data_IF_023105616747
#
_entry.id   IF_023105616747
#
_cell.length_a   1.000
_cell.length_b   1.000
_cell.length_c   1.000
_cell.angle_alpha   90.00
_cell.angle_beta   90.00
_cell.angle_gamma   90.00
#
_symmetry.space_group_name_H-M   'P 1'
#
loop_
_entity.id
_entity.type
_entity.pdbx_description
1 polymer ?
#
# COMPACT_ATOMS: atom_id res chain seq x y z
N UNK A 1 33.17 -14.09 -7.28
CA UNK A 1 33.19 -12.91 -8.27
C UNK A 1 35.01 -13.35 -8.43
N UNK A 2 35.03 -13.56 -10.15
CA UNK A 2 36.71 -14.47 -10.79
C UNK A 2 37.45 -12.44 -11.35
N UNK A 3 36.94 -11.60 -10.92
CA UNK A 3 37.11 -10.06 -11.56
C UNK A 3 37.89 -9.62 -10.77
N UNK A 4 38.99 -8.97 -10.69
CA UNK A 4 39.94 -8.11 -9.24
C UNK A 4 38.84 -6.65 -9.34
N UNK A 5 38.80 -5.97 -10.65
CA UNK A 5 38.00 -4.93 -11.06
C UNK A 5 36.32 -4.34 -10.67
N UNK A 6 35.90 -5.68 -9.75
CA UNK A 6 34.28 -6.03 -9.76
C UNK A 6 33.72 -5.84 -8.27
N UNK A 7 33.51 -5.07 -7.41
CA UNK A 7 33.26 -4.58 -6.18
C UNK A 7 32.08 -5.53 -6.19
N UNK A 8 31.74 -6.43 -5.39
CA UNK A 8 30.40 -7.63 -4.86
C UNK A 8 29.35 -6.71 -4.66
N UNK A 9 29.39 -5.70 -3.92
CA UNK A 9 28.29 -4.73 -3.14
C UNK A 9 27.94 -4.04 -4.39
N UNK A 10 28.80 -3.30 -5.21
CA UNK A 10 28.35 -2.57 -6.51
C UNK A 10 27.66 -3.42 -7.37
N UNK A 11 27.73 -4.30 -7.39
CA UNK A 11 27.45 -5.92 -8.36
C UNK A 11 25.85 -6.05 -7.96
N UNK A 12 25.54 -6.06 -6.54
CA UNK A 12 24.34 -6.56 -5.75
C UNK A 12 23.63 -5.29 -6.26
N UNK A 13 23.83 -4.02 -6.09
CA UNK A 13 23.06 -2.76 -6.31
C UNK A 13 22.48 -2.72 -8.02
N UNK A 14 23.55 -3.15 -8.60
CA UNK A 14 23.01 -2.43 -10.26
C UNK A 14 22.37 -3.95 -10.25
N UNK A 15 22.39 -5.19 -10.44
CA UNK A 15 21.56 -6.38 -10.22
C UNK A 15 20.09 -6.08 -9.84
N UNK A 16 20.36 -5.76 -8.71
CA UNK A 16 19.05 -5.35 -8.22
C UNK A 16 17.87 -3.78 -8.52
N UNK A 17 18.97 -3.16 -9.76
CA UNK A 17 18.17 -2.30 -10.44
C UNK A 17 17.96 -2.90 -12.01
N UNK A 18 18.64 -3.83 -12.39
CA UNK A 18 18.37 -4.10 -13.43
C UNK A 18 17.36 -5.14 -13.51
N UNK A 19 16.97 -5.89 -12.69
CA UNK A 19 16.38 -6.91 -12.49
C UNK A 19 15.03 -6.29 -13.20
N UNK A 20 14.32 -5.07 -13.48
CA UNK A 20 13.19 -4.70 -14.06
C UNK A 20 13.38 -4.93 -15.78
N UNK A 21 14.60 -4.56 -16.06
CA UNK A 21 15.26 -5.08 -17.77
C UNK A 21 14.98 -6.03 -17.68
N UNK A 22 15.26 -7.31 -16.95
CA UNK A 22 15.11 -9.07 -16.72
C UNK A 22 13.83 -9.03 -16.83
N UNK A 23 13.00 -8.40 -16.37
CA UNK A 23 11.70 -8.68 -16.13
C UNK A 23 10.61 -8.02 -17.68
N UNK A 24 10.88 -7.75 -18.43
CA UNK A 24 10.62 -6.80 -19.38
C UNK A 24 11.33 -7.70 -20.30
N UNK A 25 12.32 -8.71 -20.45
CA UNK A 25 12.60 -9.56 -21.35
C UNK A 25 12.33 -10.91 -20.75
N UNK A 26 11.82 -10.89 -19.84
CA UNK A 26 11.21 -12.37 -19.34
C UNK A 26 10.20 -13.32 -20.43
N UNK A 27 10.38 -14.46 -20.36
CA UNK A 27 9.61 -15.18 -21.43
C UNK A 27 9.02 -16.19 -20.55
N UNK A 28 8.15 -16.37 -21.15
CA UNK A 28 6.75 -17.83 -19.98
C UNK A 28 5.34 -17.04 -20.55
N UNK A 29 4.71 -17.50 -20.35
CA UNK A 29 3.01 -17.13 -20.50
C UNK A 29 2.27 -16.89 -19.05
N UNK A 30 2.40 -18.12 -18.11
CA UNK A 30 1.51 -18.35 -16.55
C UNK A 30 2.74 -17.76 -15.86
N UNK A 31 3.64 -18.44 -16.16
CA UNK A 31 4.77 -18.24 -15.18
C UNK A 31 6.13 -17.77 -15.72
N UNK A 32 6.71 -16.55 -15.59
CA UNK A 32 7.36 -15.73 -16.38
C UNK A 32 8.83 -16.34 -15.69
N UNK A 33 10.05 -16.39 -16.59
CA UNK A 33 11.39 -16.71 -16.19
C UNK A 33 12.32 -16.17 -17.08
N UNK A 34 13.40 -15.98 -16.03
CA UNK A 34 14.81 -15.52 -16.74
C UNK A 34 15.72 -16.05 -17.12
N UNK A 35 15.86 -16.83 -18.45
CA UNK A 35 17.08 -17.48 -18.83
C UNK A 35 18.05 -17.29 -18.56
N UNK A 36 19.69 -18.16 -18.01
CA UNK A 36 20.96 -17.71 -18.61
C UNK A 36 21.43 -17.09 -19.12
N UNK A 37 21.46 -17.01 -20.56
CA UNK A 37 21.83 -16.10 -21.63
C UNK A 37 21.03 -15.01 -20.95
N UNK A 38 19.98 -14.68 -20.86
CA UNK A 38 19.96 -13.21 -20.21
C UNK A 38 20.44 -12.52 -19.10
N UNK A 39 21.04 -13.29 -18.47
CA UNK A 39 22.32 -12.89 -17.56
C UNK A 39 23.85 -12.75 -17.82
N UNK A 40 24.14 -14.01 -18.70
CA UNK A 40 25.43 -13.66 -19.20
C UNK A 40 25.74 -12.95 -20.19
N UNK A 41 24.80 -12.30 -20.87
CA UNK A 41 24.79 -10.84 -21.45
C UNK A 41 24.43 -9.79 -21.08
N UNK A 42 24.12 -9.48 -20.12
CA UNK A 42 23.90 -8.12 -19.13
C UNK A 42 25.34 -7.18 -18.81
N UNK A 43 25.23 -6.26 -19.89
CA UNK A 43 26.34 -5.55 -19.51
C UNK A 43 26.26 -4.87 -18.67
N UNK A 44 27.36 -4.63 -17.76
CA UNK A 44 27.06 -4.25 -16.19
C UNK A 44 28.54 -3.08 -17.09
N UNK A 45 28.22 -1.35 -16.74
CA UNK A 45 29.09 -0.17 -16.23
C UNK A 45 30.26 -0.39 -15.57
N UNK A 46 31.54 -0.69 -15.53
CA UNK A 46 32.80 -0.78 -14.74
C UNK A 46 33.91 0.46 -14.32
N UNK A 47 32.85 1.52 -13.95
CA UNK A 47 33.88 2.55 -13.53
C UNK A 47 35.01 2.19 -12.27
N UNK A 48 36.43 2.64 -12.08
CA UNK A 48 37.17 2.49 -11.29
C UNK A 48 36.82 1.76 -9.80
N UNK A 49 37.65 0.60 -9.30
CA UNK A 49 37.17 -0.12 -8.21
C UNK A 49 37.07 1.11 -7.22
N UNK A 50 37.71 2.16 -6.73
CA UNK A 50 37.24 2.99 -5.95
C UNK A 50 36.11 3.53 -6.23
N UNK A 51 35.39 3.90 -7.11
CA UNK A 51 34.50 4.32 -7.18
C UNK A 51 32.77 3.23 -7.38
N UNK A 52 33.06 2.24 -7.54
CA UNK A 52 32.41 0.94 -7.62
C UNK A 52 32.34 1.14 -5.70
N UNK A 53 32.49 1.07 -5.33
CA UNK A 53 33.09 1.03 -3.72
C UNK A 53 32.42 2.25 -3.14
N UNK A 54 32.92 3.49 -3.44
CA UNK A 54 32.40 4.62 -2.64
C UNK A 54 30.48 4.61 -3.46
N UNK A 55 29.86 4.08 -4.78
CA UNK A 55 28.96 4.14 -4.79
C UNK A 55 27.93 2.83 -3.87
N UNK A 56 28.48 1.88 -3.75
CA UNK A 56 28.03 1.01 -3.03
C UNK A 56 28.10 0.99 -1.45
N UNK A 57 28.80 1.99 -1.38
CA UNK A 57 28.58 2.31 0.25
C UNK A 57 27.84 2.93 0.36
N UNK A 58 27.37 3.95 -0.22
CA UNK A 58 26.33 5.56 -0.19
C UNK A 58 25.15 4.55 -0.23
N UNK A 59 24.97 3.50 -1.40
CA UNK A 59 23.43 2.54 -1.33
C UNK A 59 23.50 2.24 -0.57
N UNK A 60 24.36 1.23 0.42
CA UNK A 60 24.37 0.41 1.56
C UNK A 60 23.68 1.48 2.65
N UNK A 61 24.05 2.85 2.60
CA UNK A 61 23.70 3.55 3.63
C UNK A 61 22.71 3.75 3.31
N UNK A 62 21.77 4.10 1.99
CA UNK A 62 20.25 4.07 1.84
C UNK A 62 19.17 3.12 2.26
N UNK A 63 19.69 1.85 1.91
CA UNK A 63 19.16 0.50 2.04
C UNK A 63 18.98 0.73 4.03
N UNK A 64 19.92 0.55 4.68
CA UNK A 64 20.03 0.80 5.86
C UNK A 64 19.13 1.54 6.29
N UNK A 65 19.25 2.77 5.89
CA UNK A 65 18.01 3.81 6.20
C UNK A 65 16.22 2.97 6.12
N UNK A 66 16.60 2.83 5.00
CA UNK A 66 14.83 2.49 4.72
C UNK A 66 14.68 1.26 5.44
N UNK A 67 15.52 0.24 5.70
CA UNK A 67 14.77 -1.01 6.43
C UNK A 67 14.78 -0.40 8.14
N UNK A 68 15.77 0.77 8.40
CA UNK A 68 15.40 1.34 9.96
C UNK A 68 13.33 1.84 9.74
N UNK A 69 13.29 2.88 8.72
CA UNK A 69 12.26 3.49 8.39
C UNK A 69 11.16 2.59 8.86
N UNK A 70 11.31 1.42 8.28
CA UNK A 70 9.98 0.25 7.37
C UNK A 70 9.86 -0.39 9.30
N UNK A 71 10.80 -0.83 9.50
CA UNK A 71 11.38 -1.24 11.18
C UNK A 71 10.52 -0.65 12.22
N UNK A 72 11.09 1.09 11.83
CA UNK A 72 9.87 1.99 12.65
C UNK A 72 8.67 2.06 13.30
N UNK A 73 7.89 2.13 11.80
CA UNK A 73 6.49 1.42 11.06
C UNK A 73 5.93 0.84 11.92
N UNK A 74 6.69 -0.37 11.61
CA UNK A 74 6.34 -1.74 12.26
C UNK A 74 5.99 -1.43 13.76
N UNK A 75 7.21 -0.99 14.73
CA UNK A 75 7.05 -0.79 15.89
C UNK A 75 5.80 0.46 16.58
N UNK A 76 5.71 1.43 15.45
CA UNK A 76 4.68 2.08 15.36
C UNK A 76 3.05 1.41 15.57
N UNK A 77 3.07 0.30 14.55
CA UNK A 77 1.90 -0.44 14.53
C UNK A 77 1.50 -1.31 15.55
N UNK A 78 2.54 -1.84 16.22
CA UNK A 78 2.45 -2.65 17.43
C UNK A 78 2.25 -2.19 18.76
N UNK A 79 3.00 -0.59 18.80
CA UNK A 79 2.60 0.27 19.68
C UNK A 79 1.36 0.89 19.94
N UNK A 80 0.53 0.88 19.09
CA UNK A 80 -0.82 1.42 18.84
C UNK A 80 -1.92 0.32 19.22
N UNK A 81 -1.57 -0.75 18.42
CA UNK A 81 -2.39 -2.38 18.92
C UNK A 81 -2.25 -2.30 20.46
N UNK A 82 -0.72 -2.01 21.33
CA UNK A 82 -0.51 -2.43 22.72
C UNK A 82 -1.10 -1.24 23.50
N UNK A 83 -1.67 -0.29 23.19
CA UNK A 83 -2.23 1.08 23.64
C UNK A 83 -3.40 0.56 23.68
N UNK A 84 -4.37 0.64 22.43
CA UNK A 84 -5.78 -0.11 22.00
C UNK A 84 -5.91 -1.41 23.15
N UNK A 85 -5.30 -2.43 23.46
CA UNK A 85 -5.45 -3.42 24.15
C UNK A 85 -5.31 -2.66 25.58
N UNK A 86 -4.36 -2.12 26.22
CA UNK A 86 -3.84 -1.85 27.61
C UNK A 86 -5.14 -0.84 27.94
N UNK A 87 -5.73 0.42 26.84
CA UNK A 87 -6.68 1.05 27.39
C UNK A 87 -8.44 1.01 27.04
N UNK A 88 -8.74 0.14 26.36
CA UNK A 88 -10.04 -0.67 26.39
C UNK A 88 -10.06 -1.99 26.79
N UNK A 89 -8.50 -2.87 26.67
CA UNK A 89 -8.87 -4.41 26.45
C UNK A 89 -9.14 -5.24 25.18
N UNK A 90 -9.17 -5.98 25.38
CA UNK A 90 -9.86 -7.23 23.91
C UNK A 90 -11.05 -7.20 23.99
N UNK A 91 -11.52 -6.42 22.67
CA UNK A 91 -12.84 -6.21 22.43
C UNK A 91 -13.81 -7.77 22.33
N UNK A 92 -12.97 -8.37 22.20
CA UNK A 92 -14.14 -9.74 21.94
C UNK A 92 -14.33 -10.40 23.59
N UNK A 93 -13.30 -10.18 24.65
CA UNK A 93 -13.26 -10.84 26.20
C UNK A 93 -13.74 -10.03 27.24
N UNK A 94 -13.83 -8.40 26.87
CA UNK A 94 -14.05 -7.21 27.27
C UNK A 94 -13.97 -7.53 28.66
N UNK A 95 -12.82 -7.44 29.09
CA UNK A 95 -12.06 -7.85 30.43
C UNK A 95 -12.41 -6.36 31.27
N UNK A 96 -12.87 -5.00 31.01
CA UNK A 96 -12.75 -4.19 31.60
C UNK A 96 -14.09 -3.85 31.97
N UNK A 97 -15.19 -4.51 31.64
CA UNK A 97 -16.43 -4.82 31.75
C UNK A 97 -17.42 -3.87 30.94
N UNK A 98 -16.88 -2.91 30.32
CA UNK A 98 -17.29 -1.96 28.93
C UNK A 98 -18.67 -2.21 28.95
N UNK A 99 -19.30 -1.27 28.72
CA UNK A 99 -21.26 -1.76 28.73
C UNK A 99 -20.95 -2.05 26.60
N UNK A 100 -22.05 -3.07 26.19
CA UNK A 100 -21.29 -3.66 25.43
C UNK A 100 -22.89 -3.02 24.43
N UNK A 101 -22.90 -2.59 23.35
CA UNK A 101 -24.20 -2.14 22.97
C UNK A 101 -23.98 -2.43 20.95
N UNK A 102 -25.21 -2.76 20.61
CA UNK A 102 -24.93 -3.22 19.23
C UNK A 102 -24.74 -1.99 18.37
N UNK A 103 -23.92 -1.76 16.90
CA UNK A 103 -23.13 -0.74 16.33
C UNK A 103 -24.48 0.21 15.50
N UNK A 104 -25.58 -0.86 15.27
CA UNK A 104 -26.99 -0.37 14.96
C UNK A 104 -27.99 0.59 16.28
N UNK A 105 -27.32 0.64 17.06
CA UNK A 105 -28.04 1.10 18.18
C UNK A 105 -27.47 2.44 18.62
N UNK A 106 -25.79 2.70 18.06
CA UNK A 106 -25.52 3.94 18.69
C UNK A 106 -24.61 4.39 17.32
N UNK A 107 -24.80 4.15 15.96
CA UNK A 107 -24.74 4.94 14.72
C UNK A 107 -26.17 5.36 14.35
N UNK A 108 -26.14 6.91 13.77
CA UNK A 108 -26.93 6.99 13.27
C UNK A 108 -27.33 6.49 11.68
N UNK A 109 -26.16 6.32 11.10
CA UNK A 109 -27.05 5.50 9.91
C UNK A 109 -25.53 4.38 9.62
N UNK A 110 -26.49 3.19 9.31
CA UNK A 110 -25.36 1.96 8.70
C UNK A 110 -25.50 1.85 7.29
N UNK A 111 -24.71 1.85 6.27
CA UNK A 111 -25.27 1.87 4.95
C UNK A 111 -24.24 1.13 3.72
N UNK A 112 -24.81 0.48 2.97
CA UNK A 112 -23.46 -0.15 2.18
C UNK A 112 -23.41 1.08 1.14
N UNK A 113 -22.08 0.92 0.04
CA UNK A 113 -22.01 1.58 -0.67
C UNK A 113 -22.82 0.92 -2.07
N UNK A 114 -22.48 1.80 -3.15
CA UNK A 114 -23.15 1.54 -4.40
C UNK A 114 -22.85 -0.26 -4.62
N UNK A 115 -23.73 -0.64 -5.26
CA UNK A 115 -23.88 -2.26 -5.88
C UNK A 115 -23.51 -2.45 -6.92
N UNK A 116 -24.03 -1.62 -8.19
CA UNK A 116 -23.79 -1.28 -9.69
C UNK A 116 -22.48 -0.81 -9.70
N UNK A 117 -21.79 -1.65 -10.67
CA UNK A 117 -20.34 -0.18 -11.52
C UNK A 117 -21.02 0.88 -11.91
N UNK A 118 -20.69 2.30 -11.17
CA UNK A 118 -20.99 3.20 -11.87
C UNK A 118 -20.63 3.81 -13.41
N UNK A 119 -20.91 4.83 -14.27
CA UNK A 119 -20.58 4.45 -15.74
C UNK A 119 -19.07 5.94 -15.28
N UNK A 120 -18.21 5.86 -15.30
CA UNK A 120 -16.99 6.82 -15.10
C UNK A 120 -17.41 7.65 -16.55
N UNK A 121 -16.42 8.62 -15.69
CA UNK A 121 -16.66 9.99 -16.93
C UNK A 121 -15.02 10.65 -16.28
N UNK A 122 -14.47 11.31 -17.02
CA UNK A 122 -13.07 12.19 -17.34
C UNK A 122 -12.87 13.05 -16.25
N UNK A 123 -13.93 13.92 -16.21
CA UNK A 123 -14.04 14.63 -14.64
C UNK A 123 -15.45 14.56 -14.22
N UNK A 124 -15.61 15.32 -12.94
CA UNK A 124 -16.75 15.21 -12.58
C UNK A 124 -16.89 15.17 -10.97
N UNK A 125 -17.61 14.29 -10.46
CA UNK A 125 -17.59 14.30 -9.25
C UNK A 125 -16.49 13.16 -8.40
N UNK A 126 -15.59 12.80 -7.47
CA UNK A 126 -14.63 11.99 -7.44
C UNK A 126 -15.89 10.73 -6.31
N UNK A 127 -15.42 9.41 -7.12
CA UNK A 127 -15.69 8.53 -6.52
C UNK A 127 -15.01 7.47 -5.75
N UNK A 128 -14.87 7.49 -4.74
CA UNK A 128 -14.50 6.68 -3.89
C UNK A 128 -14.33 5.29 -3.93
N UNK A 129 -13.43 4.73 -4.14
CA UNK A 129 -13.74 3.35 -4.39
C UNK A 129 -12.43 2.51 -3.09
N UNK A 130 -12.51 1.13 -2.97
CA UNK A 130 -11.59 0.64 -1.85
C UNK A 130 -10.60 0.80 -1.87
N UNK A 131 -9.39 1.01 -3.19
CA UNK A 131 -8.27 1.22 -3.01
C UNK A 131 -8.21 2.93 -2.81
N UNK A 132 -8.83 3.98 -2.51
CA UNK A 132 -8.68 5.00 -2.31
C UNK A 132 -9.14 4.95 -0.43
N UNK A 133 -8.94 3.92 -0.10
CA UNK A 133 -9.52 4.17 1.70
C UNK A 133 -8.41 2.97 2.31
N UNK A 134 -7.58 2.29 1.33
CA UNK A 134 -6.91 1.37 2.03
C UNK A 134 -5.80 1.12 2.95
N UNK A 135 -5.42 2.66 3.23
CA UNK A 135 -4.55 3.08 3.91
C UNK A 135 -4.75 3.30 5.69
N UNK A 136 -5.91 3.43 5.59
CA UNK A 136 -6.69 3.93 6.63
C UNK A 136 -6.84 5.84 6.92
N UNK A 137 -6.25 6.04 5.45
CA UNK A 137 -6.82 7.36 5.26
C UNK A 137 -7.59 7.76 3.85
N UNK A 138 -8.68 8.62 3.48
CA UNK A 138 -9.44 8.44 3.05
C UNK A 138 -8.47 9.49 1.88
N UNK A 139 -8.14 9.26 0.07
CA UNK A 139 -7.28 9.52 -0.59
C UNK A 139 -8.01 9.72 -1.60
N UNK A 140 -7.63 11.10 -2.50
CA UNK A 140 -8.05 11.62 -3.74
C UNK A 140 -7.33 11.27 -5.21
N UNK A 141 -6.22 11.12 -4.78
CA UNK A 141 -5.34 11.02 -5.74
C UNK A 141 -5.46 10.28 -6.80
N UNK A 142 -6.10 9.46 -7.16
CA UNK A 142 -6.11 8.43 -7.60
C UNK A 142 -7.50 8.30 -8.03
N UNK A 143 -8.83 8.52 -7.67
CA UNK A 143 -10.05 8.86 -7.78
C UNK A 143 -10.51 8.85 -9.38
N UNK A 144 -11.54 7.77 -9.63
CA UNK A 144 -12.29 7.27 -11.05
C UNK A 144 -13.29 9.10 -10.95
N UNK A 145 -13.66 9.43 -11.76
CA UNK A 145 -15.21 10.54 -11.76
C UNK A 145 -16.37 9.61 -12.46
N UNK A 146 -17.77 10.60 -11.67
CA UNK A 146 -18.77 9.71 -12.09
C UNK A 146 -19.42 11.19 -12.18
N UNK A 147 -20.83 11.20 -13.14
CA UNK A 147 -21.93 12.38 -13.27
C UNK A 147 -22.14 12.99 -12.43
N UNK A 148 -22.81 14.49 -12.27
CA UNK A 148 -23.27 14.99 -11.47
C UNK A 148 -24.55 14.56 -11.06
N UNK A 149 -25.58 13.72 -12.28
CA UNK A 149 -26.55 12.79 -11.85
C UNK A 149 -26.53 11.72 -11.46
N UNK A 150 -25.18 11.12 -11.40
CA UNK A 150 -25.15 9.86 -10.60
C UNK A 150 -24.84 10.27 -9.41
N UNK A 151 -23.95 11.11 -9.31
CA UNK A 151 -23.68 11.58 -7.69
C UNK A 151 -24.79 12.02 -7.43
N UNK A 152 -25.94 12.57 -7.12
CA UNK A 152 -26.90 12.79 -6.62
C UNK A 152 -27.90 11.53 -6.49
N UNK A 153 -27.86 10.43 -7.15
CA UNK A 153 -28.66 9.29 -7.58
C UNK A 153 -28.01 8.51 -6.23
N UNK A 154 -26.94 8.43 -5.91
CA UNK A 154 -25.94 7.19 -5.42
C UNK A 154 -25.89 8.51 -3.99
N UNK A 155 -26.03 9.41 -3.11
CA UNK A 155 -25.58 9.99 -2.29
C UNK A 155 -26.98 9.86 -1.17
N UNK A 156 -28.14 9.77 -2.35
CA UNK A 156 -29.53 9.73 -1.54
C UNK A 156 -29.78 8.62 -0.65
N UNK A 157 -29.16 7.29 -1.18
CA UNK A 157 -28.27 6.48 -0.36
C UNK A 157 -27.58 6.66 0.34
N UNK A 158 -26.24 6.60 0.35
CA UNK A 158 -24.47 6.81 0.63
C UNK A 158 -23.87 8.41 0.84
N UNK A 159 -24.61 8.80 2.22
CA UNK A 159 -23.96 10.49 2.14
C UNK A 159 -22.72 9.88 3.14
N UNK A 160 -21.81 9.89 2.19
CA UNK A 160 -21.04 9.97 3.99
C UNK A 160 -20.21 11.11 4.25
N UNK A 161 -20.16 11.97 5.30
CA UNK A 161 -20.28 13.05 6.01
C UNK A 161 -18.87 13.21 6.89
N UNK A 162 -18.62 14.74 7.29
CA UNK A 162 -17.30 14.28 8.23
C UNK A 162 -17.30 13.72 9.14
N UNK A 163 -16.02 12.87 9.62
CA UNK A 163 -15.97 11.87 10.32
C UNK A 163 -17.19 11.12 10.74
N UNK A 164 -17.50 10.26 9.41
CA UNK A 164 -17.72 9.52 9.26
C UNK A 164 -16.77 7.74 9.06
N UNK A 165 -17.00 6.61 9.75
CA UNK A 165 -16.05 5.60 9.27
C UNK A 165 -16.65 5.09 8.09
N UNK A 166 -15.82 4.60 6.89
CA UNK A 166 -15.74 3.84 5.65
C UNK A 166 -15.04 3.12 5.85
N UNK A 167 -15.37 1.64 6.08
CA UNK A 167 -15.02 0.63 5.63
C UNK A 167 -14.83 -0.24 4.53
N UNK A 168 -14.10 -0.91 4.76
CA UNK A 168 -13.90 -2.01 3.39
C UNK A 168 -14.75 -3.48 3.84
N UNK A 169 -15.86 -3.88 2.97
CA UNK A 169 -16.61 -4.81 3.16
C UNK A 169 -15.63 -6.44 2.08
N UNK A 170 -15.15 -5.39 0.99
CA UNK A 170 -14.90 -6.86 -0.12
C UNK A 170 -13.81 -6.42 -0.44
N UNK A 171 -13.05 -7.89 -0.95
CA UNK A 171 -11.87 -7.56 -1.75
C UNK A 171 -10.43 -7.96 -0.84
N UNK A 172 -9.30 -7.85 -1.27
CA UNK A 172 -7.98 -8.19 -0.37
C UNK A 172 -8.05 -7.78 0.28
N UNK A 173 -8.14 -6.71 0.71
CA UNK A 173 -8.06 -5.44 1.65
C UNK A 173 -9.20 -5.25 2.69
N UNK A 174 -10.37 -6.22 2.14
CA UNK A 174 -11.37 -6.13 3.59
C UNK A 174 -10.70 -6.13 5.15
N UNK A 175 -12.23 -5.17 6.20
CA UNK A 175 -11.60 -4.99 7.41
C UNK A 175 -11.10 -3.96 7.57
N UNK A 176 -10.64 -2.90 6.65
CA UNK A 176 -10.30 -1.77 6.82
C UNK A 176 -10.54 -0.62 7.00
N UNK A 177 -10.83 -0.08 8.14
CA UNK A 177 -11.62 1.40 8.68
C UNK A 177 -10.88 2.44 7.80
N UNK A 178 -11.46 3.65 7.61
CA UNK A 178 -11.18 4.82 7.65
C UNK A 178 -12.02 5.84 7.83
N UNK A 179 -11.13 7.08 8.07
CA UNK A 179 -12.12 8.47 8.62
C UNK A 179 -12.39 9.16 7.24
N UNK A 180 -13.93 10.06 7.55
CA UNK A 180 -13.63 11.01 5.99
C UNK A 180 -13.12 12.18 6.93
N UNK A 181 -11.94 13.17 6.67
CA UNK A 181 -11.46 13.94 7.71
C UNK A 181 -10.96 15.19 6.46
N UNK A 182 -11.70 15.12 5.41
CA UNK A 182 -11.49 16.22 4.65
C UNK A 182 -13.00 16.50 4.09
#
# INVERSE_FOLDING_TARGET
>A
IKYDALDTRYLYHWMSKYVDRLRELSIGGVIKYIKLGMLTDAEIPLPPLEEQKRIAAILDKADALHRKREKSIALIDDLLRSVFLDMFGDPFTNPKGWKVEKLGNVCLKITDGVHQKPSYTDTGVPFISVKNITTGKLLFDDCKFISQEDHEKYYKRCNPEYLDVLYTKVGATYGRPAIVDT
#
